data_IF_808055870777
#
_entry.id   IF_808055870777
#
_cell.length_a   1.000
_cell.length_b   1.000
_cell.length_c   1.000
_cell.angle_alpha   90.00
_cell.angle_beta   90.00
_cell.angle_gamma   90.00
#
_symmetry.space_group_name_H-M   'P 1'
#
loop_
_entity.id
_entity.type
_entity.pdbx_description
1 polymer ?
#
# COMPACT_ATOMS: atom_id res chain seq x y z
N UNK A 1 -8.17 -12.48 -11.16
CA UNK A 1 -7.48 -12.27 -10.16
C UNK A 1 -7.39 -13.00 -8.98
N UNK A 2 -6.42 -13.28 -8.17
CA UNK A 2 -6.36 -14.19 -6.98
C UNK A 2 -5.41 -13.75 -6.70
N UNK A 3 -5.91 -13.19 -5.01
CA UNK A 3 -5.32 -12.57 -3.66
C UNK A 3 -5.89 -12.89 -2.68
N UNK A 4 -5.68 -13.83 -1.90
CA UNK A 4 -6.05 -14.08 -0.87
C UNK A 4 -5.30 -14.47 0.28
N UNK A 5 -5.37 -14.14 1.41
CA UNK A 5 -4.68 -14.61 2.71
C UNK A 5 -5.03 -16.09 3.09
N UNK A 6 -3.94 -16.68 2.87
CA UNK A 6 -3.70 -18.29 3.76
C UNK A 6 -3.52 -18.46 4.81
N UNK A 7 -2.27 -17.94 5.03
CA UNK A 7 -1.94 -17.57 6.77
C UNK A 7 -1.43 -16.36 7.20
N UNK A 8 -1.88 -16.14 8.35
CA UNK A 8 -1.51 -15.16 9.43
C UNK A 8 -0.16 -15.79 9.93
N UNK A 9 0.93 -15.18 10.06
CA UNK A 9 1.71 -15.83 11.06
C UNK A 9 2.70 -15.12 12.21
N UNK A 10 2.78 -15.47 13.11
CA UNK A 10 3.88 -15.12 14.04
C UNK A 10 4.84 -15.91 14.27
N UNK A 11 6.25 -15.42 14.34
CA UNK A 11 7.36 -15.75 14.86
C UNK A 11 7.73 -15.44 15.97
N UNK A 12 7.72 -16.03 17.15
CA UNK A 12 8.21 -15.97 19.05
C UNK A 12 9.69 -15.49 19.34
N UNK A 13 9.98 -15.24 20.02
CA UNK A 13 11.53 -14.84 20.05
C UNK A 13 12.02 -16.04 21.11
N UNK A 14 10.94 -17.04 21.15
CA UNK A 14 11.48 -18.64 21.31
C UNK A 14 11.67 -19.34 20.45
N UNK A 15 11.17 -18.83 19.05
CA UNK A 15 11.53 -19.79 17.78
C UNK A 15 10.12 -20.87 17.60
N UNK A 16 9.06 -20.39 18.50
CA UNK A 16 7.97 -20.82 18.60
C UNK A 16 6.85 -19.83 17.42
N UNK A 17 6.91 -21.04 16.53
CA UNK A 17 5.69 -20.29 15.01
C UNK A 17 4.60 -21.04 15.12
N UNK A 18 3.73 -19.74 15.26
CA UNK A 18 2.28 -19.81 15.51
C UNK A 18 1.60 -19.50 13.80
N UNK A 19 0.53 -20.24 13.58
CA UNK A 19 0.01 -19.64 12.27
C UNK A 19 -1.42 -19.71 12.54
N UNK A 20 -2.42 -19.27 11.71
CA UNK A 20 -3.44 -18.91 11.46
C UNK A 20 -3.91 -19.26 10.11
N UNK A 21 -4.27 -20.12 9.72
CA UNK A 21 -4.82 -20.22 8.24
C UNK A 21 -6.40 -20.34 8.31
N UNK A 22 -6.47 -19.69 7.13
CA UNK A 22 -7.74 -19.08 6.70
C UNK A 22 -8.20 -19.74 5.35
N UNK A 23 -9.36 -20.42 5.00
CA UNK A 23 -10.25 -20.75 4.04
C UNK A 23 -9.94 -20.07 2.66
N UNK A 24 -9.84 -20.26 1.78
CA UNK A 24 -10.05 -20.15 0.85
C UNK A 24 -11.23 -19.47 0.05
N UNK A 25 -11.89 -18.58 -0.74
CA UNK A 25 -13.21 -18.54 -1.12
C UNK A 25 -14.15 -18.65 -0.33
N UNK A 26 -14.01 -18.58 0.94
CA UNK A 26 -14.79 -18.47 2.29
C UNK A 26 -14.73 -17.60 3.10
N UNK A 27 -15.95 -17.60 3.61
CA UNK A 27 -15.78 -16.43 5.34
C UNK A 27 -15.35 -17.17 5.93
N UNK A 28 -14.30 -16.63 6.62
CA UNK A 28 -13.19 -16.48 7.81
C UNK A 28 -13.76 -16.55 8.98
N UNK A 29 -14.02 -17.10 10.15
CA UNK A 29 -15.12 -16.28 11.26
C UNK A 29 -14.07 -16.53 12.45
N UNK A 30 -13.07 -15.95 12.71
CA UNK A 30 -12.29 -15.91 14.53
C UNK A 30 -13.22 -15.40 15.37
N UNK A 31 -12.66 -16.31 16.09
CA UNK A 31 -13.73 -16.13 17.36
C UNK A 31 -12.39 -16.52 18.72
N UNK A 32 -13.16 -15.81 20.02
CA UNK A 32 -12.33 -15.75 21.07
C UNK A 32 -12.82 -14.78 22.25
N UNK A 33 -12.64 -14.86 23.39
CA UNK A 33 -12.59 -13.58 24.40
C UNK A 33 -12.08 -12.58 23.91
N UNK A 34 -13.06 -11.49 24.45
CA UNK A 34 -12.14 -10.43 24.35
C UNK A 34 -10.82 -10.25 25.00
N UNK A 35 -9.83 -8.68 24.55
CA UNK A 35 -8.49 -8.47 24.80
C UNK A 35 -7.28 -9.79 24.62
N UNK A 36 -7.58 -10.76 23.89
CA UNK A 36 -6.83 -12.26 23.33
C UNK A 36 -6.07 -11.83 22.40
N UNK A 37 -5.95 -10.49 21.35
CA UNK A 37 -5.19 -10.43 20.51
C UNK A 37 -6.08 -10.61 18.97
N UNK A 38 -7.10 -10.76 18.94
CA UNK A 38 -8.13 -10.88 17.86
C UNK A 38 -7.83 -9.22 16.79
N UNK A 39 -8.16 -8.31 17.23
CA UNK A 39 -7.69 -6.99 16.73
C UNK A 39 -6.32 -6.90 16.02
N UNK A 40 -5.48 -7.56 16.92
CA UNK A 40 -4.18 -7.48 16.26
C UNK A 40 -4.00 -8.21 14.87
N UNK A 41 -4.68 -9.47 14.51
CA UNK A 41 -4.98 -9.79 13.16
C UNK A 41 -4.71 -9.10 11.79
N UNK A 42 -5.60 -7.82 12.05
CA UNK A 42 -5.88 -6.99 10.94
C UNK A 42 -4.47 -6.41 11.38
N UNK A 43 -3.89 -5.49 12.08
CA UNK A 43 -2.30 -4.72 11.81
C UNK A 43 -1.56 -5.78 11.89
N UNK A 44 -1.46 -6.91 12.13
CA UNK A 44 -0.59 -7.96 11.21
C UNK A 44 -0.51 -8.17 9.64
N UNK A 45 -1.62 -8.16 9.05
CA UNK A 45 -2.33 -7.79 7.67
C UNK A 45 -1.88 -6.66 7.35
N UNK A 46 -2.05 -5.93 7.91
CA UNK A 46 -1.44 -4.14 7.32
C UNK A 46 -0.10 -4.04 6.96
N UNK A 47 0.25 -4.26 8.33
CA UNK A 47 1.64 -4.31 8.52
C UNK A 47 2.65 -4.85 7.29
N UNK A 48 2.35 -6.06 6.95
CA UNK A 48 2.66 -7.08 6.16
C UNK A 48 2.33 -6.59 4.91
N UNK A 49 1.30 -6.21 4.84
CA UNK A 49 0.82 -5.29 2.91
C UNK A 49 1.45 -4.25 2.47
N UNK A 50 2.66 -3.60 3.60
CA UNK A 50 3.23 -2.50 3.04
C UNK A 50 2.77 -1.28 3.88
N UNK A 51 2.25 -1.02 5.21
CA UNK A 51 1.71 0.22 6.11
C UNK A 51 3.10 0.29 6.47
N UNK A 52 3.51 1.48 6.72
CA UNK A 52 4.89 2.11 6.94
C UNK A 52 5.27 1.76 8.65
N UNK A 53 4.03 2.18 9.52
CA UNK A 53 4.74 1.87 11.23
C UNK A 53 3.91 0.94 11.22
N UNK A 54 4.75 -0.44 11.94
CA UNK A 54 4.04 -1.39 13.24
C UNK A 54 2.68 -0.48 13.69
N UNK A 55 1.30 -1.36 13.98
CA UNK A 55 0.16 -0.69 14.48
C UNK A 55 -0.17 -2.09 15.41
N UNK A 56 0.82 -3.15 15.50
CA UNK A 56 0.26 -4.48 16.33
C UNK A 56 0.56 -3.59 17.77
N UNK A 57 -0.23 -4.05 18.66
CA UNK A 57 -0.37 -3.23 19.84
C UNK A 57 0.70 -3.62 20.66
N UNK A 58 1.23 -2.77 20.91
CA UNK A 58 2.83 -2.54 21.83
C UNK A 58 2.49 -3.31 23.22
N UNK A 59 1.58 -4.12 23.58
CA UNK A 59 1.49 -4.84 24.93
C UNK A 59 2.24 -6.27 24.93
N UNK A 60 1.69 -7.83 25.10
CA UNK A 60 2.34 -9.06 25.04
C UNK A 60 3.00 -9.29 23.60
N UNK A 61 2.18 -8.69 22.73
CA UNK A 61 2.43 -9.78 21.23
C UNK A 61 3.50 -8.85 20.72
N UNK A 62 4.11 -7.02 21.31
CA UNK A 62 5.18 -6.88 20.54
C UNK A 62 6.49 -7.46 21.73
N UNK A 63 6.47 -7.87 23.09
CA UNK A 63 7.36 -8.55 23.41
C UNK A 63 7.90 -9.65 23.35
N UNK A 64 6.85 -11.03 22.65
CA UNK A 64 6.92 -11.81 22.42
C UNK A 64 7.48 -12.53 21.03
N UNK A 65 7.06 -11.21 20.28
CA UNK A 65 7.12 -11.70 19.03
C UNK A 65 8.60 -10.90 17.71
N UNK A 66 9.23 -12.00 17.17
CA UNK A 66 10.38 -11.12 16.24
C UNK A 66 9.86 -11.33 14.88
N UNK A 67 8.94 -11.78 14.27
CA UNK A 67 8.65 -11.38 13.18
C UNK A 67 6.80 -11.47 12.80
N UNK A 68 6.39 -10.76 11.98
CA UNK A 68 4.84 -10.74 11.67
C UNK A 68 4.96 -11.52 10.26
N UNK A 69 4.86 -12.34 9.87
CA UNK A 69 4.19 -12.64 8.59
C UNK A 69 2.42 -12.98 7.80
N UNK A 70 2.68 -12.73 6.75
CA UNK A 70 1.56 -13.30 5.54
C UNK A 70 1.85 -14.63 5.13
N UNK A 71 1.00 -15.49 4.48
CA UNK A 71 1.03 -16.26 3.18
C UNK A 71 -0.30 -16.08 2.79
N UNK A 72 0.11 -15.47 1.29
CA UNK A 72 -1.21 -15.23 0.72
C UNK A 72 -1.16 -16.31 -0.90
N UNK A 73 -2.32 -16.41 -1.39
CA UNK A 73 -2.09 -17.01 -2.62
C UNK A 73 -2.34 -15.53 -3.59
N UNK A 74 -1.27 -15.85 -5.00
CA UNK A 74 -1.27 -15.25 -6.13
C UNK A 74 -2.06 -15.90 -7.52
N UNK A 75 -1.87 -14.83 -8.38
CA UNK A 75 -2.29 -15.56 -9.50
C UNK A 75 -0.94 -16.19 -9.81
N UNK A 76 0.26 -15.80 -9.78
CA UNK A 76 1.28 -16.74 -9.94
C UNK A 76 2.00 -18.22 -9.18
N UNK A 77 1.18 -18.18 -8.17
CA UNK A 77 1.63 -19.15 -6.83
C UNK A 77 1.03 -19.11 -5.71
N UNK A 78 2.34 -18.70 -5.02
CA UNK A 78 1.74 -18.12 -3.70
C UNK A 78 3.20 -17.05 -3.42
N UNK A 79 2.67 -16.44 -2.29
CA UNK A 79 4.17 -15.40 -2.08
C UNK A 79 3.97 -15.39 -0.28
N UNK A 80 5.02 -15.55 0.25
CA UNK A 80 5.48 -15.24 1.44
C UNK A 80 5.75 -14.00 2.42
N UNK A 81 5.63 -13.19 3.39
CA UNK A 81 5.87 -11.68 3.56
C UNK A 81 5.90 -11.56 5.13
N UNK A 82 7.64 -11.94 5.45
CA UNK A 82 7.78 -11.15 6.37
C UNK A 82 7.89 -10.00 6.85
N UNK A 83 7.64 -9.42 7.91
CA UNK A 83 8.10 -7.97 8.71
C UNK A 83 8.59 -8.18 9.83
N UNK A 84 9.53 -7.51 10.32
CA UNK A 84 10.52 -7.53 11.50
C UNK A 84 9.50 -7.08 12.41
N UNK A 85 9.15 -7.31 13.87
CA UNK A 85 9.09 -6.44 14.77
C UNK A 85 9.51 -5.44 15.07
N UNK A 86 9.42 -4.00 14.60
CA UNK A 86 10.19 -3.11 15.91
C UNK A 86 11.12 -3.28 16.71
N UNK A 87 12.11 -2.72 17.07
CA UNK A 87 12.86 -2.73 17.90
C UNK A 87 11.79 -1.65 19.46
N UNK A 88 12.35 -1.99 20.86
CA UNK A 88 11.89 -0.81 21.68
C UNK A 88 12.09 0.43 21.24
N UNK A 89 10.77 1.25 21.12
CA UNK A 89 10.76 2.61 21.24
C UNK A 89 10.96 3.34 19.64
N UNK A 90 11.17 2.15 18.66
CA UNK A 90 11.05 2.46 16.71
C UNK A 90 9.41 2.16 16.53
N UNK A 91 8.28 2.93 15.50
CA UNK A 91 7.45 2.44 15.08
C UNK A 91 7.60 1.88 13.94
N UNK A 92 8.97 1.14 13.57
CA UNK A 92 8.78 0.25 12.10
C UNK A 92 10.14 -0.31 12.17
N UNK A 93 10.41 -1.11 11.51
CA UNK A 93 11.62 -1.87 10.63
C UNK A 93 11.31 -2.01 9.01
N UNK A 94 12.45 -1.97 9.06
CA UNK A 94 13.32 -2.01 7.30
C UNK A 94 13.31 -3.47 6.98
N UNK A 95 13.43 -4.28 8.31
CA UNK A 95 13.92 -5.98 7.35
C UNK A 95 12.11 -6.35 7.35
N UNK A 96 12.52 -6.81 6.00
CA UNK A 96 11.56 -7.33 4.87
C UNK A 96 12.17 -8.82 4.90
N UNK A 97 11.73 -9.93 4.90
CA UNK A 97 11.97 -10.90 4.03
C UNK A 97 10.57 -11.29 3.43
N UNK A 98 10.72 -11.46 1.84
CA UNK A 98 10.00 -11.93 0.87
C UNK A 98 9.90 -13.40 0.17
N UNK A 99 9.66 -14.07 -0.51
CA UNK A 99 9.84 -15.57 -0.92
C UNK A 99 8.61 -15.75 -1.81
N UNK A 100 8.44 -16.17 -3.22
CA UNK A 100 7.95 -16.55 -3.94
C UNK A 100 7.77 -17.54 -4.41
N UNK A 101 6.92 -18.85 -5.01
CA UNK A 101 6.51 -19.93 -5.36
C UNK A 101 5.53 -20.42 -5.60
N UNK A 102 5.26 -21.83 -6.06
CA UNK A 102 4.37 -22.58 -6.66
C UNK A 102 3.39 -23.11 -5.15
N UNK A 103 4.21 -23.46 -4.23
CA UNK A 103 3.86 -23.94 -3.03
C UNK A 103 5.06 -23.82 -1.96
N UNK A 104 4.45 -22.78 -0.82
CA UNK A 104 5.61 -22.75 0.13
C UNK A 104 5.73 -22.99 1.37
N UNK A 105 6.61 -23.39 1.81
CA UNK A 105 6.44 -24.06 3.67
C UNK A 105 6.83 -22.95 4.41
N UNK A 106 6.30 -22.92 5.62
CA UNK A 106 6.89 -21.46 6.39
C UNK A 106 8.35 -21.94 6.98
N UNK A 107 9.11 -20.55 6.55
CA UNK A 107 10.39 -20.48 6.75
C UNK A 107 10.54 -20.81 8.32
N UNK A 108 11.67 -21.70 8.78
CA UNK A 108 11.85 -21.46 9.91
C UNK A 108 12.88 -20.19 10.39
N UNK A 109 12.59 -20.02 11.70
CA UNK A 109 12.52 -18.56 12.12
C UNK A 109 14.26 -17.76 11.82
N UNK A 110 15.42 -18.81 12.15
CA UNK A 110 16.68 -18.28 11.57
C UNK A 110 16.57 -18.47 10.34
N UNK A 111 15.98 -18.81 9.26
CA UNK A 111 16.31 -18.18 7.93
C UNK A 111 15.46 -16.88 7.21
N UNK A 112 14.51 -16.26 8.21
CA UNK A 112 14.13 -15.55 8.16
C UNK A 112 15.28 -14.00 8.12
N UNK A 113 15.87 -13.87 7.03
CA UNK A 113 16.96 -12.51 7.14
C UNK A 113 16.46 -11.61 5.87
N UNK A 114 16.85 -10.22 5.99
CA UNK A 114 16.50 -9.52 5.45
C UNK A 114 16.73 -9.16 3.90
N UNK A 115 16.13 -9.60 2.48
CA UNK A 115 16.19 -9.66 1.52
C UNK A 115 15.21 -8.82 0.74
N UNK A 116 14.56 -7.68 1.50
CA UNK A 116 13.93 -6.75 1.02
C UNK A 116 13.48 -5.58 1.87
N UNK A 117 13.03 -4.47 1.27
CA UNK A 117 12.46 -2.97 1.90
C UNK A 117 11.00 -2.55 1.52
N UNK A 118 10.67 -1.78 2.04
CA UNK A 118 8.88 -1.24 1.98
C UNK A 118 8.62 -0.97 0.59
N UNK A 119 9.75 -0.13 -0.22
CA UNK A 119 9.70 0.09 -1.57
C UNK A 119 9.28 -0.96 -2.24
N UNK A 120 10.37 -2.07 -2.48
CA UNK A 120 10.23 -3.09 -3.48
C UNK A 120 9.39 -3.88 -2.70
N UNK A 121 8.91 -4.08 -1.83
CA UNK A 121 7.56 -4.65 -1.26
C UNK A 121 6.08 -3.85 -1.81
N UNK A 122 6.19 -2.46 -1.60
CA UNK A 122 4.34 -1.84 -1.97
C UNK A 122 5.15 -1.99 -3.94
N UNK A 123 6.46 -1.83 -4.26
CA UNK A 123 6.28 -2.37 -6.03
C UNK A 123 5.44 -3.83 -6.23
N UNK A 124 6.16 -4.77 -5.97
CA UNK A 124 5.81 -6.68 -6.01
C UNK A 124 4.32 -6.15 -5.23
N UNK A 125 3.62 -5.92 -4.60
CA UNK A 125 2.03 -6.09 -4.40
C UNK A 125 1.11 -5.30 -5.09
N UNK A 126 1.68 -3.94 -5.65
CA UNK A 126 1.05 -3.22 -6.75
C UNK A 126 0.75 -3.91 -8.18
N UNK A 127 2.38 -4.35 -8.51
CA UNK A 127 2.39 -5.34 -9.84
C UNK A 127 1.07 -6.65 -9.61
N UNK A 128 1.48 -7.27 -8.56
CA UNK A 128 0.43 -8.52 -7.90
C UNK A 128 -0.96 -8.30 -8.17
N UNK A 129 -1.47 -6.62 -7.95
CA UNK A 129 -2.58 -6.10 -7.80
C UNK A 129 -3.13 -5.77 -9.20
N UNK A 130 -2.22 -5.35 -9.85
CA UNK A 130 -2.39 -5.20 -11.13
C UNK A 130 -3.15 -3.05 -10.87
N UNK A 131 -1.92 -2.88 -9.71
CA UNK A 131 -2.20 -1.44 -9.46
C UNK A 131 -1.48 -0.56 -10.23
N UNK A 132 -1.71 -0.02 -11.17
CA UNK A 132 -1.26 1.12 -12.43
C UNK A 132 -0.81 2.46 -11.74
N UNK A 133 -0.17 2.64 -12.30
CA UNK A 133 0.64 4.25 -11.65
C UNK A 133 -0.67 5.68 -11.71
N UNK A 134 -1.43 5.45 -11.35
CA UNK A 134 -2.26 6.63 -11.28
C UNK A 134 -1.87 7.99 -10.14
N UNK A 135 -1.91 8.92 -10.59
CA UNK A 135 -2.13 9.62 -9.57
C UNK A 135 -2.83 10.72 -9.96
N UNK A 136 -3.47 11.25 -8.57
CA UNK A 136 -4.53 12.10 -8.66
C UNK A 136 -3.77 13.76 -8.46
N UNK A 137 -4.82 14.37 -9.18
CA UNK A 137 -4.49 16.22 -9.37
C UNK A 137 -5.07 16.55 -8.94
N UNK A 138 -4.71 17.74 -7.77
CA UNK A 138 -5.73 18.81 -7.34
C UNK A 138 -6.31 19.36 -8.18
N UNK A 139 -7.07 20.37 -7.88
CA UNK A 139 -7.83 21.36 -8.46
C UNK A 139 -6.87 22.48 -8.50
N UNK A 140 -7.21 23.33 -9.61
CA UNK A 140 -6.22 24.65 -9.75
C UNK A 140 -6.55 25.74 -8.35
N UNK A 141 -5.39 25.88 -8.14
CA UNK A 141 -5.17 26.84 -6.55
C UNK A 141 -4.50 25.73 -5.45
N UNK A 142 -5.02 24.03 -5.43
CA UNK A 142 -4.69 23.51 -4.43
C UNK A 142 -2.98 23.39 -4.30
N UNK A 143 -2.38 23.35 -3.52
CA UNK A 143 -1.15 22.88 -3.20
C UNK A 143 -1.10 21.57 -2.63
N UNK A 144 -1.66 20.90 -2.15
CA UNK A 144 -1.80 19.50 -1.56
C UNK A 144 -0.89 18.67 -2.23
N UNK A 145 0.50 18.08 -2.16
CA UNK A 145 0.86 16.76 -2.68
C UNK A 145 -0.20 15.42 -2.98
N UNK A 146 -0.13 15.30 -3.45
CA UNK A 146 -1.11 14.43 -3.88
C UNK A 146 -0.13 12.81 -4.28
N UNK A 147 -0.42 11.75 -3.79
CA UNK A 147 0.45 10.62 -4.39
C UNK A 147 0.20 9.34 -5.34
N UNK A 148 0.19 8.50 -5.73
CA UNK A 148 0.09 7.82 -6.49
C UNK A 148 -1.05 6.88 -5.74
N UNK A 149 -1.40 5.88 -6.64
CA UNK A 149 -2.29 4.70 -6.19
C UNK A 149 -1.38 3.70 -5.58
N UNK A 150 -1.88 3.10 -4.75
CA UNK A 150 -0.66 1.76 -3.83
C UNK A 150 -1.65 1.25 -2.95
N UNK A 151 -1.38 -0.29 -3.09
CA UNK A 151 -2.13 -1.24 -2.11
C UNK A 151 -2.47 -0.72 -0.92
N UNK A 152 -1.55 0.46 0.12
CA UNK A 152 -2.07 1.03 1.20
C UNK A 152 -3.66 1.97 0.64
N UNK A 153 -3.49 2.64 0.08
CA UNK A 153 -4.74 3.37 -0.49
C UNK A 153 -6.12 2.37 -0.57
N UNK A 154 -6.05 1.11 -1.76
CA UNK A 154 -6.63 0.13 -1.25
C UNK A 154 -7.04 -0.32 -0.20
N UNK A 155 -6.22 -0.88 0.63
CA UNK A 155 -6.72 -1.17 2.16
C UNK A 155 -7.69 -0.32 2.96
N UNK A 156 -8.00 1.15 2.62
CA UNK A 156 -8.94 1.89 3.50
C UNK A 156 -10.30 1.32 2.96
N UNK A 157 -10.52 0.36 1.83
CA UNK A 157 -11.51 -0.20 1.13
C UNK A 157 -11.90 -1.58 2.09
N UNK A 158 -10.82 -2.32 1.95
CA UNK A 158 -10.57 -3.84 2.81
C UNK A 158 -10.62 -3.96 3.98
N UNK A 159 -10.58 -3.34 4.79
CA UNK A 159 -10.50 -3.53 5.97
C UNK A 159 -11.29 -2.36 7.08
N UNK A 160 -12.16 -2.99 8.41
CA UNK A 160 -13.11 -2.29 9.08
C UNK A 160 -12.83 -2.99 10.65
N UNK A 161 -11.93 -1.76 11.41
CA UNK A 161 -12.31 -2.00 12.86
C UNK A 161 -12.88 -2.34 13.89
N UNK A 162 -13.13 -2.31 15.06
CA UNK A 162 -13.97 -2.29 15.62
C UNK A 162 -14.77 -0.65 16.06
N UNK A 163 -14.04 -0.11 16.33
CA UNK A 163 -13.95 0.90 16.40
C UNK A 163 -14.94 2.10 15.21
N UNK A 164 -14.54 1.82 13.92
CA UNK A 164 -15.39 2.38 12.71
C UNK A 164 -16.60 1.25 12.47
N UNK A 165 -16.59 0.15 12.95
CA UNK A 165 -18.13 -0.60 12.83
C UNK A 165 -18.84 0.05 13.94
N UNK A 166 -18.66 0.33 14.58
CA UNK A 166 -19.54 1.25 16.04
C UNK A 166 -19.97 2.41 15.54
N UNK A 167 -18.97 3.14 14.93
CA UNK A 167 -19.32 4.71 14.50
C UNK A 167 -20.18 4.53 13.21
N UNK A 168 -21.32 4.95 13.39
CA UNK A 168 -21.85 5.68 12.57
C UNK A 168 -21.69 6.78 11.30
N UNK A 169 -20.64 7.21 11.47
CA UNK A 169 -19.67 8.95 10.63
C UNK A 169 -18.71 7.91 9.70
N UNK A 170 -18.35 6.84 10.05
CA UNK A 170 -17.62 6.11 9.33
C UNK A 170 -17.56 4.65 8.44
N UNK A 171 -17.18 5.06 7.61
CA UNK A 171 -17.47 3.70 6.27
C UNK A 171 -16.54 2.73 5.48
N UNK A 172 -14.90 3.50 5.96
CA UNK A 172 -13.76 3.25 5.50
C UNK A 172 -12.51 3.16 6.39
N UNK A 173 -11.89 2.65 6.65
CA UNK A 173 -10.72 2.18 7.37
C UNK A 173 -9.67 3.21 7.41
N UNK A 174 -9.05 4.04 8.57
CA UNK A 174 -9.07 5.38 8.79
C UNK A 174 -9.10 6.49 8.67
N UNK A 175 -10.97 6.69 7.94
CA UNK A 175 -11.65 7.40 7.62
C UNK A 175 -11.38 9.09 8.50
N UNK A 176 -11.60 8.93 9.80
CA UNK A 176 -11.30 10.04 10.97
C UNK A 176 -9.87 10.04 11.25
N UNK A 177 -8.99 9.83 10.26
CA UNK A 177 -7.59 10.21 10.43
C UNK A 177 -7.46 11.96 10.13
N UNK A 178 -6.07 12.42 9.95
CA UNK A 178 -6.00 13.51 9.16
C UNK A 178 -5.66 13.21 7.40
N UNK A 179 -6.15 14.41 6.55
CA UNK A 179 -5.99 13.97 5.13
C UNK A 179 -6.26 12.75 4.68
N UNK A 180 -6.59 12.06 5.69
CA UNK A 180 -7.42 10.25 4.67
C UNK A 180 -8.69 10.52 4.10
N UNK A 181 -9.65 11.34 4.16
CA UNK A 181 -10.64 11.15 3.74
C UNK A 181 -10.85 11.88 2.32
N UNK A 182 -10.03 13.12 2.42
CA UNK A 182 -9.46 13.13 1.13
C UNK A 182 -8.57 12.42 0.38
N UNK A 183 -8.02 11.72 0.60
CA UNK A 183 -7.15 10.69 0.22
C UNK A 183 -8.24 9.93 -0.31
N UNK A 184 -8.96 8.97 0.45
CA UNK A 184 -10.05 8.11 0.18
C UNK A 184 -11.27 8.62 -1.49
N UNK A 185 -11.31 9.44 -1.02
CA UNK A 185 -12.45 10.15 -2.27
C UNK A 185 -11.61 10.20 -3.33
N UNK A 186 -10.62 11.12 -3.83
CA UNK A 186 -9.46 11.01 -4.63
C UNK A 186 -9.02 9.72 -4.92
N UNK A 187 -8.85 8.70 -4.88
CA UNK A 187 -8.63 7.85 -4.93
C UNK A 187 -9.97 6.47 -5.16
N UNK A 188 -11.30 6.21 -4.60
CA UNK A 188 -11.94 5.70 -4.85
C UNK A 188 -12.69 5.83 -6.26
N UNK A 189 -12.60 6.52 -7.26
CA UNK A 189 -12.95 5.94 -8.50
C UNK A 189 -12.39 4.99 -8.92
N UNK A 190 -10.49 5.10 -8.43
CA UNK A 190 -9.97 4.60 -9.76
C UNK A 190 -9.94 2.88 -8.89
N UNK A 191 -10.09 3.08 -8.02
CA UNK A 191 -10.31 1.57 -7.17
C UNK A 191 -11.73 0.73 -7.64
N UNK A 192 -12.77 1.37 -7.99
CA UNK A 192 -13.91 0.99 -8.33
C UNK A 192 -13.65 0.89 -10.20
N UNK A 193 -13.11 0.61 -10.88
CA UNK A 193 -12.29 0.94 -12.00
C UNK A 193 -13.17 2.16 -12.71
N UNK A 194 -14.11 3.07 -12.82
CA UNK A 194 -14.83 4.23 -13.40
C UNK A 194 -13.40 5.00 -13.47
N UNK A 195 -11.92 5.04 -13.02
CA UNK A 195 -10.54 5.27 -14.17
C UNK A 195 -9.94 3.97 -14.62
N UNK A 196 -10.25 4.02 -15.83
CA UNK A 196 -9.31 2.88 -16.34
C UNK A 196 -8.14 3.01 -16.94
N UNK A 197 -7.30 1.95 -17.06
CA UNK A 197 -5.65 2.32 -17.33
C UNK A 197 -5.77 3.09 -19.06
N UNK A 198 -6.63 3.09 -19.86
CA UNK A 198 -6.77 4.08 -20.84
C UNK A 198 -7.01 5.85 -20.76
N UNK A 199 -7.48 5.75 -19.60
CA UNK A 199 -7.83 7.24 -19.81
C UNK A 199 -6.77 7.39 -18.52
N UNK A 200 -5.84 7.01 -18.01
CA UNK A 200 -4.60 7.32 -17.59
C UNK A 200 -3.67 7.70 -18.32
N UNK A 201 -3.30 6.83 -19.86
CA UNK A 201 -2.28 6.67 -20.66
C UNK A 201 -2.73 7.84 -21.23
N UNK A 202 -3.84 7.88 -22.01
CA UNK A 202 -5.14 8.97 -22.15
C UNK A 202 -4.36 10.34 -22.06
N UNK A 203 -4.48 10.52 -20.70
CA UNK A 203 -4.16 11.65 -19.78
C UNK A 203 -2.71 12.33 -19.88
N UNK A 204 -1.45 10.72 -19.63
CA UNK A 204 -0.24 11.46 -20.09
C UNK A 204 0.20 11.67 -21.01
N UNK A 205 -0.33 11.14 -21.74
CA UNK A 205 -0.23 11.65 -23.59
C UNK A 205 -0.65 13.60 -23.60
N UNK A 206 -1.71 13.17 -23.34
CA UNK A 206 -2.09 14.72 -23.19
C UNK A 206 -1.61 15.75 -22.70
N UNK A 207 -0.46 15.19 -21.70
CA UNK A 207 0.30 15.99 -20.60
C UNK A 207 1.43 16.00 -21.43
N UNK A 208 1.61 15.23 -21.74
CA UNK A 208 3.54 14.87 -22.98
C UNK A 208 3.16 16.04 -24.24
N UNK A 209 1.77 15.72 -24.97
CA UNK A 209 1.46 16.82 -25.90
C UNK A 209 1.39 18.23 -25.45
N UNK A 210 0.68 18.42 -24.36
CA UNK A 210 0.74 19.81 -23.79
C UNK A 210 2.37 20.35 -23.82
N UNK A 211 3.21 19.86 -22.86
CA UNK A 211 4.17 20.46 -22.94
C UNK A 211 5.30 20.26 -24.19
N UNK A 212 4.85 19.63 -25.03
CA UNK A 212 5.61 19.92 -26.54
C UNK A 212 5.38 20.93 -27.24
N UNK A 213 3.86 21.51 -26.73
CA UNK A 213 2.86 22.54 -27.25
C UNK A 213 3.62 23.81 -26.57
N UNK A 214 3.81 23.76 -25.21
CA UNK A 214 4.62 25.21 -24.75
C UNK A 214 5.56 25.15 -25.26
N UNK A 215 6.58 24.50 -25.30
CA UNK A 215 7.90 24.46 -25.84
C UNK A 215 7.81 24.90 -27.13
N UNK A 216 7.32 24.57 -27.95
CA UNK A 216 7.09 24.85 -29.48
C UNK A 216 6.44 26.54 -29.37
N UNK A 217 5.50 27.13 -28.46
CA UNK A 217 5.20 27.99 -28.54
C UNK A 217 6.31 29.23 -28.03
N UNK A 218 7.22 28.93 -27.37
CA UNK A 218 8.45 29.66 -26.51
C UNK A 218 9.44 29.44 -27.26
N UNK A 219 9.54 28.89 -28.34
CA UNK A 219 10.82 28.85 -29.36
C UNK A 219 9.95 30.01 -30.51
N UNK A 220 9.14 30.22 -30.78
CA UNK A 220 7.86 30.69 -31.50
C UNK A 220 8.15 32.32 -31.09
N UNK A 221 7.89 32.47 -30.07
CA UNK A 221 7.50 33.99 -29.33
C UNK A 221 9.05 34.12 -29.11
N UNK A 222 10.43 33.52 -29.07
CA UNK A 222 11.51 34.02 -29.09
C UNK A 222 11.64 34.18 -30.65
N UNK A 223 11.68 33.47 -31.78
CA UNK A 223 12.22 34.23 -32.98
C UNK A 223 10.78 35.06 -33.53
N UNK A 224 9.88 35.98 -32.52
CA UNK A 224 9.00 36.62 -33.45
C UNK A 224 9.61 37.91 -32.43
N UNK A 225 10.86 37.79 -31.89
CA UNK A 225 11.15 39.29 -31.29
C UNK A 225 12.52 39.47 -32.14
N UNK A 226 12.04 40.23 -33.58
CA UNK A 226 12.76 41.06 -34.23
C UNK A 226 13.48 42.02 -33.54
N UNK A 227 14.76 42.19 -33.71
CA UNK A 227 15.60 43.20 -33.76
C UNK A 227 15.24 44.43 -34.10
N UNK A 228 14.39 45.22 -33.60
CA UNK A 228 14.30 46.80 -33.13
C UNK A 228 15.21 47.36 -32.90
N UNK A 229 16.58 48.02 -33.65
CA UNK A 229 17.61 48.68 -33.35
C UNK A 229 18.51 48.21 -34.69
N UNK A 230 18.78 48.82 -36.07
CA UNK A 230 19.31 49.53 -36.04
C UNK A 230 19.40 50.27 -37.60
N UNK A 231 18.31 51.77 -37.74
CA UNK A 231 18.59 52.36 -38.87
C UNK A 231 18.13 53.78 -38.39
N UNK A 232 19.20 54.62 -38.05
CA UNK A 232 19.59 56.13 -37.76
C UNK A 232 20.49 56.67 -38.93
N UNK A 233 20.86 56.50 -39.46
CA UNK A 233 21.39 57.54 -40.86
C UNK A 233 20.68 58.40 -41.84
#
# INVERSE_FOLDING_TARGET
MKFQILNILVYGTNGQIRSIELKPDAVNIITGRSGTGKSALIHIVDYCLGRKECNVYAGVIRKYVEWYAVKLQISSGEIFIARRNPEPGKESSEDIYIERGTSLSFPEARNLTKNSNLDTLTSILNQILGIGEYAHEPKAGQTRKTGTADIGKALFYCFQEQSEIDDQKFLFHRQGEPFLPQSIKDYLPYFLGAITDEFIQNKEELRKLNRKLKQVELLINMQKLPGKSWNQH
#
